data_IF_751765019777
#
_entry.id   IF_751765019777
#
_cell.length_a   1.000
_cell.length_b   1.000
_cell.length_c   1.000
_cell.angle_alpha   90.00
_cell.angle_beta   90.00
_cell.angle_gamma   90.00
#
_symmetry.space_group_name_H-M   'P 1'
#
loop_
_entity.id
_entity.type
_entity.pdbx_description
1 polymer ?
#
# COMPACT_ATOMS: atom_id res chain seq x y z
N UNK A 1 3.02 -11.38 11.54
CA UNK A 1 2.46 -11.40 10.17
C UNK A 1 2.79 -10.33 9.06
N UNK A 2 2.65 -10.24 8.20
CA UNK A 2 2.78 -9.08 7.43
C UNK A 2 1.77 -8.99 6.46
N UNK A 3 1.15 -7.74 6.35
CA UNK A 3 0.18 -7.43 5.86
C UNK A 3 0.48 -6.77 4.55
N UNK A 4 0.11 -6.32 3.22
CA UNK A 4 0.32 -5.47 1.99
C UNK A 4 -1.06 -5.07 1.71
N UNK A 5 -0.44 -3.18 1.38
CA UNK A 5 -1.93 -2.80 0.87
C UNK A 5 -1.67 -2.10 -0.68
N UNK A 6 -2.27 -2.19 -1.20
CA UNK A 6 -2.20 -1.98 -2.77
C UNK A 6 -2.50 0.24 -2.04
N UNK A 7 -1.66 0.68 -3.76
CA UNK A 7 -0.97 2.62 -3.51
C UNK A 7 -2.05 2.83 -3.05
N UNK A 8 -3.34 3.07 -2.96
CA UNK A 8 -4.31 3.80 -2.44
C UNK A 8 -4.34 3.95 -1.05
N UNK A 9 -4.50 2.41 -0.62
CA UNK A 9 -4.83 2.43 0.69
C UNK A 9 -3.67 2.18 1.42
N UNK A 10 -2.38 2.28 1.22
CA UNK A 10 -1.38 2.69 1.73
C UNK A 10 -0.74 3.94 1.94
N UNK A 11 -1.00 4.81 1.05
CA UNK A 11 -1.30 5.72 1.10
C UNK A 11 -2.43 6.60 1.95
N UNK A 12 -3.44 5.96 2.43
CA UNK A 12 -4.33 6.51 3.37
C UNK A 12 -3.45 6.34 5.19
N UNK A 13 -3.21 5.01 4.80
CA UNK A 13 -2.68 4.27 6.45
C UNK A 13 -1.76 5.09 6.78
N UNK A 14 -0.87 5.59 5.71
CA UNK A 14 -0.02 6.28 5.77
C UNK A 14 0.34 7.28 6.18
N UNK A 15 -1.00 8.08 5.77
CA UNK A 15 -1.32 9.54 5.81
C UNK A 15 -0.37 10.24 5.44
N UNK A 16 -0.03 9.97 3.78
CA UNK A 16 0.78 10.26 2.93
C UNK A 16 -0.24 10.96 1.70
N UNK A 17 0.51 11.29 0.36
CA UNK A 17 -0.41 11.45 -0.83
C UNK A 17 0.41 9.61 -1.67
N UNK A 18 -0.60 9.54 -2.78
CA UNK A 18 -0.19 7.79 -3.28
C UNK A 18 0.81 8.29 -4.40
N UNK A 19 0.48 9.95 -4.77
CA UNK A 19 2.15 10.51 -5.14
C UNK A 19 3.76 10.37 -4.66
N UNK A 20 3.23 10.52 -3.40
CA UNK A 20 4.18 10.44 -2.23
C UNK A 20 5.23 8.99 -2.58
N UNK A 21 4.18 8.02 -2.44
CA UNK A 21 4.40 6.71 -2.88
C UNK A 21 5.02 6.07 -4.12
N UNK A 22 4.94 6.70 -5.07
CA UNK A 22 4.68 6.49 -6.09
C UNK A 22 6.16 6.67 -6.48
N UNK A 23 6.70 7.74 -6.12
CA UNK A 23 7.73 8.60 -5.90
C UNK A 23 9.08 8.06 -5.20
N UNK A 24 8.74 7.65 -4.11
CA UNK A 24 9.55 6.54 -3.27
C UNK A 24 9.77 5.48 -3.71
N UNK A 25 9.03 4.50 -4.67
CA UNK A 25 9.05 3.40 -5.67
C UNK A 25 10.42 4.20 -6.64
N UNK A 26 10.05 5.19 -7.42
CA UNK A 26 10.90 5.69 -8.83
C UNK A 26 11.94 6.01 -7.93
N UNK A 27 12.65 6.25 -6.72
CA UNK A 27 13.85 6.67 -6.30
C UNK A 27 14.46 5.20 -5.93
N UNK A 28 13.77 4.28 -5.81
CA UNK A 28 14.46 3.13 -4.68
C UNK A 28 14.88 3.72 -3.30
N UNK A 29 13.66 4.43 -2.93
CA UNK A 29 13.72 4.95 -0.87
C UNK A 29 13.88 3.16 0.14
N UNK A 30 14.42 3.57 1.10
CA UNK A 30 14.02 2.19 1.71
C UNK A 30 13.09 2.67 3.27
N UNK A 31 12.69 4.06 2.71
CA UNK A 31 11.44 4.55 3.78
C UNK A 31 10.37 3.61 3.48
N UNK A 32 9.95 2.98 2.35
CA UNK A 32 8.87 1.81 2.38
C UNK A 32 9.19 0.70 1.95
N UNK A 33 8.61 -0.65 2.08
CA UNK A 33 8.82 -1.88 1.30
C UNK A 33 7.51 -2.25 1.31
N UNK A 34 8.02 -2.70 -0.49
CA UNK A 34 6.98 -2.64 -1.63
C UNK A 34 7.39 -3.87 -2.15
N UNK A 35 6.32 -3.98 -2.93
CA UNK A 35 6.65 -5.29 -4.24
C UNK A 35 5.73 -4.64 -5.34
N UNK A 36 6.06 -5.64 -6.71
CA UNK A 36 5.00 -5.40 -7.86
C UNK A 36 5.15 -6.94 -8.16
N UNK A 37 3.20 -6.86 -8.05
CA UNK A 37 2.71 -8.18 -8.39
C UNK A 37 1.71 -7.99 -10.06
N UNK A 38 1.69 -9.00 -10.54
CA UNK A 38 1.13 -8.91 -12.01
C UNK A 38 -0.48 -8.57 -11.13
N UNK A 39 -1.11 -7.88 -12.54
CA UNK A 39 -2.78 -7.25 -12.24
C UNK A 39 -3.19 -8.80 -13.05
N UNK A 40 -4.14 -9.56 -11.90
CA UNK A 40 -4.76 -10.43 -12.68
C UNK A 40 -5.69 -10.62 -13.90
N UNK A 41 -6.52 -9.55 -13.81
CA UNK A 41 -7.40 -9.14 -14.80
C UNK A 41 -7.02 -8.69 -16.14
N UNK A 42 -5.71 -8.56 -16.10
CA UNK A 42 -4.64 -8.47 -17.73
C UNK A 42 -5.16 -7.30 -18.34
N UNK A 43 -5.25 -6.44 -17.67
CA UNK A 43 -5.57 -4.94 -18.20
C UNK A 43 -3.87 -4.16 -18.65
N UNK A 44 -3.84 -3.52 -19.06
CA UNK A 44 -2.97 -2.21 -19.91
C UNK A 44 -2.40 -2.15 -18.47
N UNK A 45 -1.26 -2.11 -18.62
CA UNK A 45 -0.08 -1.91 -17.54
C UNK A 45 0.42 -2.55 -15.96
N UNK A 46 -0.15 -3.56 -16.52
CA UNK A 46 0.11 -4.93 -16.10
C UNK A 46 0.63 -5.39 -14.58
N UNK A 47 1.08 -3.79 -14.07
CA UNK A 47 1.62 -4.59 -12.73
C UNK A 47 1.15 -3.21 -11.46
N UNK A 48 0.63 -4.06 -10.36
CA UNK A 48 0.50 -3.36 -9.20
C UNK A 48 1.20 -3.37 -7.87
N UNK A 49 1.65 -2.33 -7.30
CA UNK A 49 2.45 -2.02 -6.56
C UNK A 49 1.65 -2.23 -5.07
N UNK A 50 2.36 -3.48 -3.91
CA UNK A 50 1.79 -3.80 -2.53
C UNK A 50 2.85 -3.10 -2.02
N UNK A 51 2.27 -2.23 -0.79
CA UNK A 51 3.41 -1.69 0.34
C UNK A 51 2.99 -2.77 1.54
N UNK A 52 4.08 -2.67 2.13
CA UNK A 52 4.48 -3.62 3.51
C UNK A 52 4.28 -2.60 4.62
N UNK A 53 3.19 -3.25 5.08
CA UNK A 53 2.67 -2.79 6.55
C UNK A 53 2.35 -3.64 7.98
N UNK A 54 2.52 -3.07 9.12
CA UNK A 54 2.72 -3.87 10.53
C UNK A 54 1.43 -4.17 10.39
N UNK A 55 1.67 -5.20 11.65
CA UNK A 55 -0.29 -5.31 12.13
C UNK A 55 -0.67 -4.53 12.85
N UNK A 56 0.36 -3.55 13.61
CA UNK A 56 0.17 -2.56 14.98
C UNK A 56 -0.25 -1.21 14.08
N UNK A 57 0.49 -1.35 12.98
CA UNK A 57 0.09 -0.14 12.03
C UNK A 57 -1.20 -0.23 11.38
N UNK A 58 -1.95 -1.10 10.89
CA UNK A 58 -3.09 -1.59 10.38
C UNK A 58 -3.63 -1.21 11.24
N UNK A 59 -4.01 -1.70 12.47
CA UNK A 59 -4.57 -1.12 13.60
C UNK A 59 -4.75 -0.63 13.59
N UNK A 60 -3.64 0.17 13.75
CA UNK A 60 -4.12 2.26 14.22
C UNK A 60 -4.73 2.63 12.99
N UNK A 61 -4.32 2.08 11.69
CA UNK A 61 -4.94 2.89 10.91
C UNK A 61 -6.76 2.48 10.65
N UNK A 62 -7.01 1.30 11.05
CA UNK A 62 -8.75 1.10 11.38
C UNK A 62 -8.92 1.95 12.47
N UNK A 63 -8.37 2.03 13.66
CA UNK A 63 -9.16 2.79 14.56
C UNK A 63 -8.80 4.07 14.18
N UNK A 64 -8.01 4.57 13.35
CA UNK A 64 -7.96 6.10 13.31
C UNK A 64 -9.74 6.25 11.95
N UNK A 65 -9.87 5.09 11.15
CA UNK A 65 -10.45 5.67 10.39
C UNK A 65 -9.97 5.78 9.15
N UNK A 66 -8.63 5.87 8.97
CA UNK A 66 -7.77 6.23 7.40
C UNK A 66 -8.00 5.14 6.42
N UNK A 67 -8.61 4.23 6.95
CA UNK A 67 -8.55 2.80 5.97
C UNK A 67 -10.27 2.37 6.65
N UNK A 68 -10.66 1.89 5.45
CA UNK A 68 -12.27 1.10 5.30
C UNK A 68 -11.79 -0.65 6.10
N UNK A 69 -12.65 -1.26 7.23
CA UNK A 69 -12.55 -2.24 7.14
C UNK A 69 -12.72 -3.11 5.90
N UNK A 70 -13.27 -2.74 4.76
CA UNK A 70 -13.59 -3.44 3.68
C UNK A 70 -12.33 -3.54 2.89
N UNK A 71 -11.11 -2.56 3.16
CA UNK A 71 -10.00 -2.62 2.62
C UNK A 71 -9.44 -4.17 2.30
N UNK A 72 -8.74 -4.02 0.95
CA UNK A 72 -8.73 -5.63 0.23
C UNK A 72 -6.72 -5.32 0.66
N UNK A 73 -6.58 -6.41 1.97
CA UNK A 73 -5.43 -6.90 2.53
C UNK A 73 -4.86 -7.88 2.11
N UNK A 74 -3.90 -8.13 1.63
CA UNK A 74 -2.64 -8.99 1.19
C UNK A 74 -2.24 -10.04 1.46
#
# INVERSE_FOLDING_TARGET
>A
MIYFLETKEAAQAFSVSAGALRLAVSRNSNKYEWLKVDNEKGGRGGKKLLFKISKDELLTAFNKQLISKNTLIY
#
